data_IF_973907751547
#
_entry.id   IF_973907751547
#
_cell.length_a   1.000
_cell.length_b   1.000
_cell.length_c   1.000
_cell.angle_alpha   90.00
_cell.angle_beta   90.00
_cell.angle_gamma   90.00
#
_symmetry.space_group_name_H-M   'P 1'
#
loop_
_entity.id
_entity.type
_entity.pdbx_description
1 polymer ?
#
# COMPACT_ATOMS: atom_id res chain seq x y z
N UNK A 1 -0.35 -67.79 29.07
CA UNK A 1 -1.40 -67.05 29.46
C UNK A 1 -0.39 -65.17 29.53
N UNK A 2 -0.61 -65.02 28.73
CA UNK A 2 -0.79 -63.39 28.37
C UNK A 2 -1.06 -63.12 26.83
N UNK A 3 -1.68 -62.29 26.60
CA UNK A 3 -2.26 -61.12 25.70
C UNK A 3 -2.90 -59.99 26.30
N UNK A 4 -2.29 -58.50 25.85
CA UNK A 4 -3.23 -57.16 25.83
C UNK A 4 -2.99 -56.56 27.10
N UNK A 5 -2.14 -55.85 26.97
CA UNK A 5 -2.22 -54.58 27.70
C UNK A 5 -1.08 -53.56 27.26
N UNK A 6 -2.01 -52.97 26.16
CA UNK A 6 -1.26 -52.00 25.07
C UNK A 6 -2.55 -51.06 24.71
N UNK A 7 -3.27 -51.21 25.43
CA UNK A 7 -4.40 -50.31 24.75
C UNK A 7 -5.40 -49.35 25.41
N UNK A 8 -4.99 -49.27 27.07
CA UNK A 8 -4.94 -48.65 27.74
C UNK A 8 -4.61 -47.23 27.76
N UNK A 9 -3.49 -46.41 26.81
CA UNK A 9 -2.86 -45.53 27.48
C UNK A 9 -3.13 -44.78 25.82
N UNK A 10 -3.73 -44.78 24.88
CA UNK A 10 -4.12 -44.59 23.68
C UNK A 10 -5.75 -43.82 23.23
N UNK A 11 -6.47 -44.10 23.99
CA UNK A 11 -8.07 -43.81 24.23
C UNK A 11 -8.06 -42.59 24.84
N UNK A 12 -7.21 -41.98 26.03
CA UNK A 12 -7.61 -40.92 26.82
C UNK A 12 -6.56 -39.52 26.04
N UNK A 13 -5.28 -40.38 25.06
CA UNK A 13 -5.03 -39.02 23.73
C UNK A 13 -5.79 -38.78 23.06
N UNK A 14 -6.55 -39.69 22.24
CA UNK A 14 -7.63 -39.28 21.13
C UNK A 14 -8.79 -38.59 21.70
N UNK A 15 -9.01 -38.64 23.16
CA UNK A 15 -10.30 -37.42 23.32
C UNK A 15 -9.75 -36.69 23.77
N UNK A 16 -8.56 -36.27 24.53
CA UNK A 16 -7.85 -34.82 24.46
C UNK A 16 -7.56 -34.13 22.53
N UNK A 17 -7.31 -35.21 21.81
CA UNK A 17 -7.08 -34.72 20.87
C UNK A 17 -8.33 -33.99 19.86
N UNK A 18 -9.51 -34.91 20.17
CA UNK A 18 -10.72 -34.68 19.72
C UNK A 18 -11.00 -33.44 19.99
N UNK A 19 -11.28 -33.23 21.58
CA UNK A 19 -11.76 -32.01 22.25
C UNK A 19 -11.20 -30.83 22.13
N UNK A 20 -9.26 -30.73 21.81
CA UNK A 20 -8.48 -29.74 21.35
C UNK A 20 -8.97 -29.48 19.38
N UNK A 21 -9.38 -30.07 19.38
CA UNK A 21 -9.42 -30.26 17.92
C UNK A 21 -10.77 -29.51 17.53
N UNK A 22 -12.01 -29.90 18.28
CA UNK A 22 -13.01 -28.99 18.82
C UNK A 22 -13.34 -27.42 18.98
N UNK A 23 -12.15 -27.83 19.79
CA UNK A 23 -12.36 -26.42 20.57
C UNK A 23 -11.37 -25.49 19.54
N UNK A 24 -10.36 -26.02 18.96
CA UNK A 24 -9.84 -24.91 17.54
C UNK A 24 -10.91 -24.63 16.50
N UNK A 25 -12.16 -25.66 16.10
CA UNK A 25 -12.91 -25.00 14.88
C UNK A 25 -13.69 -24.41 15.78
N UNK A 26 -14.25 -24.26 16.82
CA UNK A 26 -14.91 -23.11 17.46
C UNK A 26 -13.96 -21.63 17.59
N UNK A 27 -12.88 -21.60 17.70
CA UNK A 27 -11.89 -20.76 18.11
C UNK A 27 -11.70 -20.08 16.58
N UNK A 28 -11.43 -21.22 15.33
CA UNK A 28 -11.29 -20.23 14.30
C UNK A 28 -13.00 -19.45 13.45
N UNK A 29 -13.99 -20.27 14.20
CA UNK A 29 -15.46 -19.53 14.01
C UNK A 29 -15.53 -18.06 13.90
N UNK A 30 -14.86 -18.13 15.46
CA UNK A 30 -15.36 -16.72 16.03
C UNK A 30 -14.12 -15.64 15.52
N UNK A 31 -12.87 -16.15 15.46
CA UNK A 31 -11.92 -15.77 14.46
C UNK A 31 -12.39 -14.81 13.19
N UNK A 32 -12.84 -15.81 12.49
CA UNK A 32 -13.67 -15.34 10.81
C UNK A 32 -14.56 -14.47 11.29
N UNK A 33 -16.03 -14.55 11.86
CA UNK A 33 -17.13 -13.65 11.96
C UNK A 33 -16.36 -12.18 12.43
N UNK A 34 -15.47 -11.71 13.35
CA UNK A 34 -14.58 -10.93 13.52
C UNK A 34 -13.75 -10.42 12.34
N UNK A 35 -13.19 -10.95 12.03
CA UNK A 35 -12.81 -10.77 10.68
C UNK A 35 -13.80 -9.91 9.52
N UNK A 36 -14.73 -10.90 9.48
CA UNK A 36 -15.61 -10.24 8.53
C UNK A 36 -16.40 -8.81 9.36
N UNK A 37 -17.40 -9.02 10.17
CA UNK A 37 -17.07 -7.31 11.03
C UNK A 37 -16.41 -6.16 10.70
N UNK A 38 -15.06 -6.76 10.77
CA UNK A 38 -13.64 -5.73 10.95
C UNK A 38 -14.15 -5.26 9.14
N UNK A 39 -14.03 -5.83 8.13
CA UNK A 39 -14.00 -5.93 6.79
C UNK A 39 -15.41 -4.52 6.76
N UNK A 40 -16.88 -5.37 7.18
CA UNK A 40 -17.80 -4.47 6.92
C UNK A 40 -18.01 -2.97 8.10
N UNK A 41 -17.13 -2.80 8.58
CA UNK A 41 -17.05 -1.97 9.63
C UNK A 41 -16.11 -0.68 8.77
N UNK A 42 -15.02 -1.42 7.99
CA UNK A 42 -14.15 -0.88 6.93
C UNK A 42 -14.73 -0.26 5.84
N UNK A 43 -15.55 -1.08 5.29
CA UNK A 43 -16.02 -0.67 4.21
C UNK A 43 -17.64 0.35 4.44
N UNK A 44 -18.11 0.68 5.70
CA UNK A 44 -18.63 1.43 6.11
C UNK A 44 -18.41 3.11 6.76
N UNK A 45 -17.04 2.79 6.59
CA UNK A 45 -15.79 3.53 7.29
C UNK A 45 -16.41 4.42 8.91
N UNK A 46 -16.87 2.92 9.71
CA UNK A 46 -16.69 3.09 10.33
C UNK A 46 -15.31 2.33 11.38
N UNK A 47 -14.02 2.89 11.21
CA UNK A 47 -12.72 2.31 11.48
C UNK A 47 -12.19 2.14 12.73
N UNK A 48 -12.69 2.60 13.79
CA UNK A 48 -12.35 2.63 15.01
C UNK A 48 -13.16 0.70 15.66
N UNK A 49 -14.57 0.86 15.29
CA UNK A 49 -15.04 -0.40 15.01
C UNK A 49 -14.24 -1.60 14.43
N UNK A 50 -14.01 -1.49 13.40
CA UNK A 50 -13.33 -2.04 12.35
C UNK A 50 -12.00 -2.58 12.61
N UNK A 51 -11.07 -1.77 13.74
CA UNK A 51 -9.66 -1.76 14.07
C UNK A 51 -9.92 -2.78 15.26
N UNK A 52 -10.90 -3.02 16.32
CA UNK A 52 -11.21 -3.50 17.32
C UNK A 52 -11.62 -5.45 17.06
N UNK A 53 -12.76 -5.18 15.76
CA UNK A 53 -12.83 -6.03 15.64
C UNK A 53 -11.35 -7.07 14.63
N UNK A 54 -10.77 -6.95 14.61
CA UNK A 54 -9.75 -6.92 13.41
C UNK A 54 -8.42 -7.62 14.63
N UNK A 55 -8.13 -6.20 15.74
CA UNK A 55 -7.58 -7.00 16.94
C UNK A 55 -8.18 -8.08 17.82
N UNK A 56 -9.35 -8.59 17.93
CA UNK A 56 -10.35 -9.90 18.13
C UNK A 56 -9.85 -10.49 17.42
N UNK A 57 -9.50 -10.83 16.15
CA UNK A 57 -9.16 -11.83 15.35
C UNK A 57 -7.59 -12.15 15.73
N UNK A 58 -6.60 -11.42 16.48
CA UNK A 58 -5.55 -11.78 16.49
C UNK A 58 -5.35 -12.04 18.13
N UNK A 59 -6.35 -11.98 18.69
CA UNK A 59 -6.52 -11.93 19.93
C UNK A 59 -7.07 -13.82 19.92
N UNK A 60 -7.72 -13.80 19.47
CA UNK A 60 -8.55 -15.11 19.25
C UNK A 60 -7.94 -16.17 17.96
N UNK A 61 -7.06 -15.64 17.37
CA UNK A 61 -6.30 -16.42 16.22
C UNK A 61 -4.63 -16.02 16.51
N UNK A 62 -4.03 -15.91 17.70
CA UNK A 62 -2.79 -15.18 17.14
C UNK A 62 -1.88 -15.66 16.42
N UNK A 63 -1.86 -17.04 15.94
CA UNK A 63 -1.17 -17.90 14.78
C UNK A 63 -1.62 -18.12 14.06
N UNK A 64 -2.74 -17.44 13.45
CA UNK A 64 -3.36 -17.47 12.04
C UNK A 64 -2.82 -17.71 11.22
N UNK A 65 -2.72 -18.77 10.03
CA UNK A 65 -1.91 -18.16 9.19
C UNK A 65 -2.68 -17.17 7.99
N UNK A 66 -3.34 -16.74 7.96
CA UNK A 66 -3.82 -15.78 7.19
C UNK A 66 -3.67 -14.13 8.32
N UNK A 67 -2.88 -14.19 9.21
CA UNK A 67 -2.95 -13.17 9.86
C UNK A 67 -1.61 -12.19 9.20
N UNK A 68 -1.53 -12.34 8.23
CA UNK A 68 -0.49 -11.16 7.45
C UNK A 68 -1.88 -10.74 6.50
N UNK A 69 -3.07 -10.88 6.49
CA UNK A 69 -4.19 -9.99 5.72
C UNK A 69 -4.64 -9.30 7.10
N UNK A 70 -4.70 -10.21 8.12
CA UNK A 70 -5.15 -8.84 9.27
C UNK A 70 -4.16 -7.67 9.80
N UNK A 71 -3.19 -8.02 9.79
CA UNK A 71 -2.01 -6.57 9.73
C UNK A 71 -2.34 -5.93 8.95
N UNK A 72 -2.54 -6.50 7.69
CA UNK A 72 -2.62 -5.75 6.62
C UNK A 72 -3.90 -4.53 6.41
N UNK A 73 -4.91 -5.75 6.88
CA UNK A 73 -6.44 -4.66 7.13
C UNK A 73 -6.41 -3.19 8.54
N UNK A 74 -5.69 -4.24 9.24
CA UNK A 74 -5.27 -3.08 10.29
C UNK A 74 -4.66 -2.08 9.84
N UNK A 75 -3.66 -1.91 9.09
CA UNK A 75 -2.52 -0.66 8.44
C UNK A 75 -3.36 -0.25 7.68
N UNK A 76 -4.46 -0.30 6.55
CA UNK A 76 -5.65 0.21 5.92
C UNK A 76 -6.47 1.04 7.03
N UNK A 77 -6.78 -0.02 7.57
CA UNK A 77 -8.37 1.47 8.60
C UNK A 77 -7.12 2.48 9.58
N UNK A 78 -6.06 2.01 9.76
CA UNK A 78 -5.10 2.70 10.66
C UNK A 78 -4.99 3.91 9.47
N UNK A 79 -4.31 4.22 8.62
CA UNK A 79 -3.97 4.63 7.38
C UNK A 79 -4.95 5.63 7.41
N UNK A 80 -6.68 5.26 6.78
CA UNK A 80 -7.55 5.72 6.66
C UNK A 80 -7.88 6.44 7.82
N UNK A 81 -7.50 6.60 9.07
CA UNK A 81 -7.73 7.52 10.21
C UNK A 81 -6.39 8.46 10.47
N UNK A 82 -5.60 8.47 8.98
CA UNK A 82 -4.13 9.47 9.08
C UNK A 82 -3.14 8.90 10.38
N UNK A 83 -3.63 7.70 10.87
CA UNK A 83 -2.61 7.82 12.15
C UNK A 83 -1.28 6.56 11.73
N UNK A 84 -0.31 7.21 10.74
CA UNK A 84 0.18 6.88 9.46
C UNK A 84 1.38 5.94 10.81
N UNK A 85 1.59 6.20 11.86
CA UNK A 85 3.13 5.48 12.26
C UNK A 85 2.30 3.69 12.73
N UNK A 86 1.06 4.05 13.47
CA UNK A 86 0.32 2.91 13.85
C UNK A 86 0.27 1.78 12.55
N UNK A 87 0.04 2.15 11.27
CA UNK A 87 -0.38 1.96 9.79
C UNK A 87 0.98 1.48 9.28
N UNK A 88 2.20 1.97 9.43
CA UNK A 88 2.86 1.47 9.38
C UNK A 88 3.66 0.02 9.92
N UNK A 89 3.71 0.24 11.06
CA UNK A 89 3.63 -0.38 11.98
C UNK A 89 2.85 -1.71 11.86
N UNK A 90 1.86 -2.00 11.51
CA UNK A 90 0.87 -2.78 10.95
C UNK A 90 1.52 -3.85 9.60
N UNK A 91 1.30 -3.10 8.78
CA UNK A 91 2.05 -2.69 7.57
C UNK A 91 3.38 -3.99 7.89
N UNK A 92 4.69 -3.47 8.35
CA UNK A 92 5.80 -4.36 8.92
C UNK A 92 4.82 -5.45 9.45
N UNK A 93 4.03 -5.58 10.42
CA UNK A 93 3.75 -7.07 10.58
C UNK A 93 3.22 -8.03 9.85
N UNK A 94 2.36 -7.14 8.51
CA UNK A 94 1.92 -8.13 7.90
C UNK A 94 3.10 -8.99 6.88
N UNK A 95 4.23 -8.01 6.61
CA UNK A 95 5.46 -7.87 5.61
C UNK A 95 6.40 -9.44 6.25
N UNK A 96 6.33 -9.56 7.93
CA UNK A 96 6.95 -10.62 8.15
C UNK A 96 6.16 -11.66 8.06
N UNK A 97 5.02 -11.90 8.02
CA UNK A 97 4.52 -13.05 8.05
C UNK A 97 3.77 -13.17 6.51
N UNK A 98 4.07 -13.16 5.39
CA UNK A 98 3.84 -13.49 4.18
C UNK A 98 4.46 -14.10 3.74
N UNK A 99 4.18 -15.43 3.42
CA UNK A 99 5.36 -16.06 2.78
C UNK A 99 5.90 -15.81 1.34
N UNK A 100 6.91 -16.72 1.28
CA UNK A 100 7.64 -16.63 -0.01
C UNK A 100 6.63 -16.53 -1.36
N UNK A 101 6.15 -16.88 -0.99
CA UNK A 101 5.05 -17.79 -2.07
C UNK A 101 4.42 -16.74 -2.42
N UNK A 102 3.35 -15.61 -1.53
CA UNK A 102 2.41 -14.16 -1.18
C UNK A 102 2.85 -12.98 -1.72
N UNK A 103 3.94 -12.99 -3.58
CA UNK A 103 4.26 -12.33 -4.20
C UNK A 103 3.29 -10.82 -3.88
N UNK A 104 2.20 -11.47 -4.70
CA UNK A 104 0.76 -10.42 -4.59
C UNK A 104 0.57 -9.72 -3.44
N UNK A 105 0.13 -10.43 -2.36
CA UNK A 105 0.25 -9.55 -0.70
C UNK A 105 1.66 -8.74 -0.62
N UNK A 106 2.30 -9.35 -0.77
CA UNK A 106 4.03 -8.38 -0.39
C UNK A 106 3.71 -7.32 -1.38
N UNK A 107 3.60 -7.36 -2.46
CA UNK A 107 3.85 -6.15 -3.35
C UNK A 107 2.57 -5.28 -2.81
N UNK A 108 1.10 -5.41 -2.79
CA UNK A 108 0.13 -4.53 -2.20
C UNK A 108 0.80 -3.82 -0.64
N UNK A 109 1.03 -4.74 0.18
CA UNK A 109 1.66 -4.28 0.99
C UNK A 109 2.70 -3.19 1.43
N UNK A 110 3.95 -3.29 0.56
CA UNK A 110 5.05 -2.69 0.13
C UNK A 110 4.56 -1.42 -0.80
N UNK A 111 3.22 -1.16 -1.36
CA UNK A 111 2.61 -0.23 -2.12
C UNK A 111 2.21 0.49 -0.89
N UNK A 112 1.35 0.55 0.15
CA UNK A 112 0.31 1.09 0.94
C UNK A 112 1.71 1.55 2.21
N UNK A 113 2.38 0.79 2.58
CA UNK A 113 3.34 0.80 3.45
C UNK A 113 4.60 2.37 2.98
N UNK A 114 4.84 2.40 1.65
CA UNK A 114 5.47 3.00 0.59
C UNK A 114 4.47 4.84 0.95
N UNK A 115 3.03 4.45 0.47
CA UNK A 115 2.25 5.51 1.12
C UNK A 115 2.52 5.79 2.44
N UNK A 116 2.28 5.85 3.81
CA UNK A 116 2.45 6.02 4.75
C UNK A 116 3.70 6.57 5.11
N UNK A 117 4.63 5.60 4.73
CA UNK A 117 5.93 6.41 4.79
C UNK A 117 6.01 8.09 4.10
N UNK A 118 5.41 7.95 2.93
CA UNK A 118 5.41 9.16 1.92
C UNK A 118 4.45 10.20 2.82
N UNK A 119 3.57 9.97 3.35
CA UNK A 119 2.75 10.72 4.20
C UNK A 119 3.26 11.71 5.71
N UNK A 120 4.18 10.37 6.19
CA UNK A 120 5.58 10.83 7.26
C UNK A 120 6.09 11.24 6.70
N UNK A 121 6.32 11.91 5.39
CA UNK A 121 7.80 12.56 4.79
C UNK A 121 8.97 11.38 5.12
N UNK A 122 8.83 10.12 5.13
CA UNK A 122 10.15 9.59 5.49
C UNK A 122 10.03 9.08 3.53
N UNK A 123 11.19 9.52 3.12
CA UNK A 123 10.91 9.88 1.73
C UNK A 123 11.72 8.29 1.24
N UNK A 124 12.60 8.19 1.92
CA UNK A 124 13.68 7.29 1.68
C UNK A 124 13.08 5.72 1.91
N UNK A 125 12.91 6.06 2.74
CA UNK A 125 11.71 4.50 3.31
C UNK A 125 10.87 4.32 2.44
N UNK A 126 9.57 5.38 1.82
CA UNK A 126 8.92 5.38 1.00
C UNK A 126 9.80 4.69 -0.14
N UNK A 127 10.64 5.52 -0.77
CA UNK A 127 11.62 4.89 -2.45
C UNK A 127 11.94 3.88 -2.29
N UNK A 128 11.86 3.16 -0.94
CA UNK A 128 12.70 1.71 -0.55
C UNK A 128 11.48 0.66 -1.06
N UNK A 129 10.19 1.12 -0.11
CA UNK A 129 9.05 0.10 -0.47
C UNK A 129 8.70 0.32 -1.67
N UNK A 130 8.48 1.25 -2.34
CA UNK A 130 7.86 1.23 -3.74
C UNK A 130 8.97 0.26 -4.80
N UNK A 131 10.27 0.57 -4.61
CA UNK A 131 11.10 0.08 -5.73
C UNK A 131 11.09 -1.32 -5.65
N UNK A 132 11.21 -2.07 -3.88
CA UNK A 132 10.59 -3.59 -3.70
C UNK A 132 9.65 -3.63 -4.58
N UNK A 133 8.45 -2.96 -4.33
CA UNK A 133 7.20 -3.20 -4.85
C UNK A 133 7.08 -3.28 -6.39
N UNK A 134 8.11 -2.53 -6.98
CA UNK A 134 8.49 -2.60 -8.67
C UNK A 134 8.87 -3.65 -9.11
N UNK A 135 10.26 -4.13 -8.29
CA UNK A 135 10.81 -4.97 -8.31
C UNK A 135 10.15 -6.82 -8.65
N UNK A 136 9.49 -6.32 -7.84
CA UNK A 136 8.28 -7.93 -7.12
C UNK A 136 7.28 -8.16 -8.44
N UNK A 137 6.63 -6.52 -8.69
CA UNK A 137 5.53 -7.65 -9.71
C UNK A 137 5.29 -6.31 -10.81
N UNK A 138 6.60 -6.32 -11.42
CA UNK A 138 6.77 -4.81 -12.79
C UNK A 138 6.06 -4.37 -13.90
N UNK A 139 4.63 -5.55 -13.53
CA UNK A 139 3.61 -5.43 -14.94
C UNK A 139 2.26 -5.67 -14.25
N UNK A 140 1.81 -5.15 -12.68
CA UNK A 140 0.92 -5.10 -11.88
C UNK A 140 0.20 -3.72 -12.11
N UNK A 141 -1.16 -4.13 -12.47
CA UNK A 141 -2.72 -2.90 -12.79
C UNK A 141 -1.93 -1.64 -12.00
N UNK A 142 -1.53 -1.68 -10.40
CA UNK A 142 -1.23 -0.24 -10.07
C UNK A 142 0.37 0.16 -10.44
N UNK A 143 0.96 -0.31 -11.33
CA UNK A 143 2.58 0.00 -11.17
C UNK A 143 3.02 1.23 -11.15
N UNK A 144 1.98 1.69 -12.71
CA UNK A 144 1.95 3.53 -13.12
C UNK A 144 1.81 4.57 -11.92
N UNK A 145 0.84 4.26 -10.98
CA UNK A 145 0.82 4.79 -9.44
C UNK A 145 1.59 4.73 -8.48
N UNK A 146 2.63 3.48 -8.51
CA UNK A 146 3.92 3.19 -7.53
C UNK A 146 4.70 4.46 -8.42
N UNK A 147 5.16 4.26 -9.83
CA UNK A 147 6.04 4.91 -10.43
C UNK A 147 5.92 6.14 -9.95
N UNK A 148 4.36 6.99 -10.37
CA UNK A 148 4.06 8.13 -9.92
C UNK A 148 4.31 8.88 -8.25
N UNK A 149 3.85 7.88 -7.87
CA UNK A 149 4.02 7.82 -5.65
C UNK A 149 5.54 8.23 -5.62
N UNK A 150 6.57 7.02 -6.23
CA UNK A 150 8.07 7.45 -5.96
C UNK A 150 8.66 8.40 -6.84
N UNK A 151 8.09 8.84 -7.82
CA UNK A 151 8.40 9.98 -7.93
C UNK A 151 8.25 11.25 -7.56
N UNK A 152 7.33 11.67 -6.98
CA UNK A 152 7.10 12.60 -5.32
C UNK A 152 7.85 12.68 -4.33
N UNK A 153 8.25 11.36 -4.27
CA UNK A 153 9.61 10.85 -3.11
C UNK A 153 10.85 11.41 -3.83
N UNK A 154 10.90 11.04 -4.61
CA UNK A 154 12.44 11.90 -5.55
C UNK A 154 12.44 13.27 -5.39
N UNK A 155 11.35 13.69 -5.93
CA UNK A 155 10.95 15.99 -5.80
C UNK A 155 11.28 15.86 -4.34
N UNK A 156 11.12 14.89 -3.14
CA UNK A 156 11.06 15.66 -1.98
C UNK A 156 12.61 15.55 -1.34
N UNK A 157 13.24 14.69 -2.19
CA UNK A 157 14.82 14.17 -1.88
C UNK A 157 15.47 15.31 -2.73
N UNK A 158 14.72 15.52 -3.52
CA UNK A 158 15.51 17.14 -4.81
C UNK A 158 16.41 16.08 -5.93
N UNK A 159 15.71 14.69 -6.09
CA UNK A 159 16.61 13.91 -7.22
C UNK A 159 15.34 14.36 -8.39
N UNK A 160 15.57 15.46 -9.14
CA UNK A 160 14.71 15.64 -10.46
C UNK A 160 15.35 15.07 -11.22
N UNK A 161 15.73 14.21 -11.36
CA UNK A 161 16.54 12.84 -12.70
C UNK A 161 15.89 12.06 -12.50
N UNK A 162 15.58 11.12 -11.50
CA UNK A 162 14.99 10.13 -11.03
C UNK A 162 13.51 10.42 -10.93
N UNK A 163 13.04 11.08 -10.53
CA UNK A 163 11.59 11.82 -10.77
C UNK A 163 10.72 11.98 -12.12
N UNK A 164 11.88 12.62 -13.37
CA UNK A 164 11.65 12.50 -14.37
C UNK A 164 11.49 11.02 -15.18
N UNK A 165 12.12 10.32 -14.68
CA UNK A 165 12.31 8.66 -15.03
C UNK A 165 11.10 8.14 -14.63
N UNK A 166 11.02 8.39 -13.42
CA UNK A 166 9.29 7.60 -12.79
C UNK A 166 8.37 8.31 -13.42
N UNK A 167 8.03 9.41 -13.87
CA UNK A 167 6.80 9.97 -14.02
C UNK A 167 6.68 9.52 -15.79
N UNK A 168 8.33 9.49 -16.16
CA UNK A 168 7.81 9.32 -17.87
C UNK A 168 7.47 7.61 -18.24
N UNK A 169 8.33 6.28 -17.12
CA UNK A 169 7.80 5.24 -17.00
C UNK A 169 6.05 5.44 -16.48
N UNK A 170 5.77 5.86 -15.46
CA UNK A 170 4.30 5.87 -15.23
C UNK A 170 3.80 6.64 -16.52
N UNK A 171 3.58 7.46 -17.29
CA UNK A 171 3.31 7.85 -18.67
C UNK A 171 3.36 6.74 -19.89
N UNK A 172 4.82 6.32 -19.99
CA UNK A 172 4.85 5.29 -20.92
C UNK A 172 3.69 3.77 -20.69
N UNK A 173 3.31 3.32 -19.33
CA UNK A 173 2.46 2.37 -18.86
C UNK A 173 0.78 3.29 -19.25
N UNK A 174 0.87 4.59 -18.91
CA UNK A 174 -0.40 5.10 -19.27
C UNK A 174 -0.59 6.14 -20.24
N UNK A 175 -0.61 6.69 -21.32
CA UNK A 175 -0.58 7.88 -21.54
C UNK A 175 -2.03 8.50 -21.55
N UNK A 176 -2.69 8.39 -20.48
CA UNK A 176 -3.77 9.43 -20.10
C UNK A 176 -4.08 9.52 -18.84
N UNK A 177 -2.25 9.55 -17.99
CA UNK A 177 -2.67 9.27 -16.95
C UNK A 177 -1.57 11.01 -16.58
N UNK A 178 -2.71 11.24 -16.27
CA UNK A 178 -2.52 13.15 -16.72
C UNK A 178 -1.74 13.59 -15.54
N UNK A 179 -1.91 12.94 -14.39
CA UNK A 179 -1.25 13.84 -12.87
C UNK A 179 0.22 13.09 -13.15
N UNK A 180 0.69 12.29 -14.14
CA UNK A 180 2.35 12.27 -14.55
C UNK A 180 2.46 13.30 -15.15
N UNK A 181 1.91 13.40 -16.09
CA UNK A 181 2.34 14.75 -17.13
C UNK A 181 2.55 16.24 -15.90
N UNK A 182 1.30 15.79 -15.34
CA UNK A 182 1.47 17.31 -14.56
C UNK A 182 2.80 17.14 -13.47
N UNK A 183 2.98 16.35 -13.09
CA UNK A 183 3.90 16.03 -12.18
C UNK A 183 5.71 16.07 -12.93
N UNK A 184 5.52 15.23 -13.85
CA UNK A 184 7.00 16.14 -15.10
C UNK A 184 6.83 16.82 -15.11
N UNK A 185 6.16 18.00 -15.67
CA UNK A 185 5.96 19.33 -15.69
C UNK A 185 6.30 20.50 -14.59
N UNK A 186 5.51 19.69 -13.72
CA UNK A 186 6.24 20.76 -12.11
C UNK A 186 7.81 20.24 -11.63
N UNK A 187 8.22 18.90 -12.23
CA UNK A 187 9.77 18.72 -12.05
C UNK A 187 10.03 19.65 -13.12
N UNK A 188 10.15 19.70 -14.49
CA UNK A 188 10.73 20.13 -15.38
C UNK A 188 10.92 22.26 -15.24
N UNK A 189 9.98 22.61 -14.74
CA UNK A 189 9.59 24.07 -14.05
C UNK A 189 10.65 24.33 -12.88
N UNK A 190 10.89 23.27 -11.93
CA UNK A 190 11.82 23.75 -10.83
C UNK A 190 13.52 23.59 -11.62
N UNK A 191 13.45 22.99 -12.31
CA UNK A 191 14.36 22.68 -13.20
C UNK A 191 14.80 24.21 -14.42
N UNK A 192 14.13 24.52 -14.16
CA UNK A 192 13.87 26.23 -15.21
C UNK A 192 13.93 25.91 -16.85
N UNK A 193 13.64 24.45 -16.90
CA UNK A 193 13.32 24.28 -18.39
C UNK A 193 11.90 24.21 -18.74
N UNK A 194 11.72 25.79 -18.99
CA UNK A 194 10.22 26.15 -19.37
C UNK A 194 9.57 25.20 -20.84
N UNK A 195 10.32 24.85 -21.94
CA UNK A 195 9.94 24.56 -22.87
C UNK A 195 9.20 22.83 -22.56
N UNK A 196 10.07 22.04 -21.95
CA UNK A 196 9.82 20.74 -21.36
C UNK A 196 8.16 21.17 -20.85
N UNK A 197 9.17 22.08 -19.62
CA UNK A 197 7.45 22.27 -18.26
C UNK A 197 6.15 22.36 -19.07
N UNK A 198 6.24 23.10 -20.24
CA UNK A 198 4.85 23.65 -21.11
C UNK A 198 4.18 22.92 -21.70
N UNK A 199 5.30 21.89 -22.59
CA UNK A 199 4.40 20.79 -23.19
C UNK A 199 3.45 19.68 -22.53
N UNK A 200 4.80 19.16 -21.05
CA UNK A 200 3.83 18.55 -20.36
C UNK A 200 2.51 19.09 -19.60
N UNK A 201 2.24 20.31 -19.35
CA UNK A 201 1.32 21.32 -18.65
C UNK A 201 0.61 21.36 -19.38
N UNK A 202 0.56 21.11 -20.63
CA UNK A 202 -0.58 21.20 -21.96
C UNK A 202 -1.15 19.70 -21.80
N UNK A 203 -0.12 18.72 -22.23
CA UNK A 203 -0.73 17.75 -22.39
C UNK A 203 -1.73 17.38 -21.07
N UNK A 204 -1.29 17.44 -19.76
CA UNK A 204 -2.24 17.50 -18.41
C UNK A 204 -3.70 18.29 -18.28
N UNK A 205 -3.49 19.43 -18.55
CA UNK A 205 -4.64 20.16 -19.32
C UNK A 205 -5.60 19.94 -20.52
N UNK A 206 -5.37 19.16 -21.60
CA UNK A 206 -5.69 18.23 -22.16
C UNK A 206 -6.81 17.19 -21.88
N UNK A 207 -5.81 16.78 -21.41
CA UNK A 207 -6.05 15.01 -20.73
C UNK A 207 -7.72 15.82 -19.27
N UNK A 208 -7.03 16.95 -18.94
CA UNK A 208 -8.62 16.92 -17.35
C UNK A 208 -8.58 18.69 -17.51
N UNK A 209 -9.02 18.95 -18.61
CA UNK A 209 -9.35 20.28 -18.38
C UNK A 209 -9.93 21.37 -17.49
N UNK A 210 -10.91 20.63 -16.38
CA UNK A 210 -11.82 21.14 -15.40
C UNK A 210 -10.70 21.36 -14.39
N UNK A 211 -9.13 20.74 -14.24
CA UNK A 211 -8.19 20.76 -13.19
C UNK A 211 -7.81 21.91 -13.42
N UNK A 212 -8.15 22.69 -12.36
CA UNK A 212 -7.38 23.59 -11.55
C UNK A 212 -5.89 23.73 -11.30
N UNK A 213 -5.65 22.79 -10.77
CA UNK A 213 -4.15 22.24 -10.52
C UNK A 213 -2.92 22.61 -11.78
N UNK A 214 -4.06 22.13 -12.78
CA UNK A 214 -2.86 21.96 -14.06
C UNK A 214 -2.95 23.30 -15.06
N UNK A 215 -4.09 24.12 -15.12
CA UNK A 215 -4.06 25.22 -15.68
C UNK A 215 -3.34 26.00 -14.65
N UNK A 216 -3.47 26.27 -13.44
CA UNK A 216 -2.13 27.08 -12.62
C UNK A 216 -0.91 27.07 -12.90
N UNK A 217 -0.45 25.87 -12.95
CA UNK A 217 1.03 25.44 -13.60
C UNK A 217 1.47 25.45 -14.97
N UNK A 218 0.23 25.32 -15.89
CA UNK A 218 0.82 25.86 -17.41
C UNK A 218 0.32 27.79 -17.49
N UNK A 219 -0.12 28.41 -16.60
CA UNK A 219 -0.16 29.37 -16.70
C UNK A 219 1.43 30.30 -15.40
N UNK A 220 1.75 29.60 -14.70
CA UNK A 220 2.39 29.97 -14.59
C UNK A 220 4.16 29.60 -15.34
N UNK A 221 3.93 28.90 -15.85
CA UNK A 221 5.00 28.54 -17.37
C UNK A 221 4.68 29.67 -17.85
N UNK A 222 3.92 30.05 -18.56
CA UNK A 222 3.80 30.91 -20.04
C UNK A 222 4.34 32.48 -19.22
N UNK A 223 3.68 32.66 -17.85
CA UNK A 223 4.34 34.00 -17.60
C UNK A 223 5.56 34.11 -16.91
N UNK A 224 6.31 32.67 -16.91
CA UNK A 224 7.85 32.44 -16.40
C UNK A 224 8.80 32.70 -18.19
N UNK A 225 7.74 31.96 -18.82
CA UNK A 225 8.55 32.44 -20.81
C UNK A 225 8.51 33.91 -20.83
N UNK A 226 7.35 34.53 -20.80
CA UNK A 226 7.29 36.05 -21.05
C UNK A 226 8.58 36.79 -20.64
N UNK A 227 8.63 36.54 -18.83
CA UNK A 227 9.65 37.51 -18.04
C UNK A 227 11.34 36.72 -19.03
N UNK A 228 11.35 36.11 -19.17
CA UNK A 228 12.84 35.78 -19.94
C UNK A 228 12.93 36.00 -21.03
N UNK A 229 12.46 36.58 -21.88
CA UNK A 229 12.22 37.31 -23.12
C UNK A 229 12.21 38.89 -23.43
N UNK A 230 11.80 39.27 -21.94
CA UNK A 230 12.42 40.63 -21.93
C UNK A 230 14.06 40.83 -21.39
#
# INVERSE_FOLDING_TARGET
MRTSSKYSFIFPILVILFFLLSCATGYNKYANQYYQEGLAFYDKIEYDRSIDSFKKVLELAPYGKDNDLIYYNLGMAYYKQRKYDESIYQFTKALELIPKKGIKRKFKVLEWRANAFQQKKKFDSAIKDYSDAIQLIPTHENIKNIYHNRAWSWINKGNYYKAIDDFSSAISIDPEFDASYYGRAYVWYKKADLQRAIIDAKEAVKLSPANKRYDDLSYKIKASMKKSKK
#
